data_IF_909324284522
#
_entry.id   IF_909324284522
#
_cell.length_a   1.000
_cell.length_b   1.000
_cell.length_c   1.000
_cell.angle_alpha   90.00
_cell.angle_beta   90.00
_cell.angle_gamma   90.00
#
_symmetry.space_group_name_H-M   'P 1'
#
loop_
_entity.id
_entity.type
_entity.pdbx_description
1 polymer ?
#
# COMPACT_ATOMS: atom_id res chain seq x y z
N UNK A 1 20.30 12.11 22.71
CA UNK A 1 19.04 12.48 23.44
C UNK A 1 17.42 12.26 22.66
N UNK A 2 16.90 11.89 23.64
CA UNK A 2 15.26 11.46 22.49
C UNK A 2 14.01 11.85 23.82
N UNK A 3 12.83 12.30 22.46
CA UNK A 3 11.86 12.76 23.33
C UNK A 3 10.37 11.43 23.40
N UNK A 4 9.36 11.67 23.89
CA UNK A 4 8.81 10.75 23.90
C UNK A 4 7.54 11.12 22.92
N UNK A 5 7.20 10.99 21.93
CA UNK A 5 6.31 11.42 21.62
C UNK A 5 4.87 10.62 21.14
N UNK A 6 3.70 10.88 21.94
CA UNK A 6 2.55 10.49 21.87
C UNK A 6 1.46 11.14 21.06
N UNK A 7 0.39 10.85 20.35
CA UNK A 7 -0.54 10.61 19.48
C UNK A 7 -1.40 10.02 19.17
N UNK A 8 -2.56 10.58 18.26
CA UNK A 8 -3.41 9.50 17.76
C UNK A 8 -3.47 9.30 16.04
N UNK A 9 -3.82 8.20 16.01
CA UNK A 9 -4.56 7.67 14.60
C UNK A 9 -4.94 8.48 13.79
N UNK A 10 -4.76 9.38 13.22
CA UNK A 10 -4.98 10.43 11.90
C UNK A 10 -6.47 9.50 11.33
N UNK A 11 -6.38 8.32 11.04
CA UNK A 11 -7.67 7.61 10.53
C UNK A 11 -8.53 7.64 11.42
N UNK A 12 -9.01 7.69 12.56
CA UNK A 12 -9.86 7.39 13.70
C UNK A 12 -10.09 8.89 14.09
N UNK A 13 -9.10 8.94 14.69
CA UNK A 13 -9.32 10.43 15.49
C UNK A 13 -8.18 11.53 14.74
N UNK A 14 -7.77 12.51 14.60
CA UNK A 14 -7.04 13.49 14.34
C UNK A 14 -6.67 14.15 15.60
N UNK A 15 -5.06 14.36 16.13
CA UNK A 15 -5.04 15.00 17.25
C UNK A 15 -5.60 16.67 16.96
N UNK A 16 -5.92 17.52 17.82
CA UNK A 16 -6.22 18.95 18.08
C UNK A 16 -5.84 18.94 19.14
N UNK A 17 -4.61 20.09 19.34
CA UNK A 17 -3.92 20.33 20.76
C UNK A 17 -4.73 21.18 21.06
N UNK A 18 -5.92 21.99 20.56
CA UNK A 18 -6.86 23.21 21.21
C UNK A 18 -7.63 22.40 22.23
N UNK A 19 -8.49 21.04 21.46
CA UNK A 19 -9.36 19.55 21.95
C UNK A 19 -8.89 18.58 21.51
N UNK A 20 -8.86 18.09 22.71
CA UNK A 20 -8.22 16.38 22.82
C UNK A 20 -8.09 15.69 24.02
N UNK A 21 -9.02 14.39 23.41
CA UNK A 21 -9.13 13.24 24.27
C UNK A 21 -8.23 12.47 24.47
N UNK A 22 -7.58 12.32 25.74
CA UNK A 22 -6.24 11.33 26.15
C UNK A 22 -6.85 10.15 25.85
N UNK A 23 -7.87 9.08 25.64
CA UNK A 23 -8.46 7.91 25.02
C UNK A 23 -7.75 7.52 23.72
N UNK A 24 -7.83 8.91 22.41
CA UNK A 24 -7.59 8.49 21.21
C UNK A 24 -5.89 8.52 21.33
N UNK A 25 -5.18 9.18 22.37
CA UNK A 25 -3.32 8.94 22.10
C UNK A 25 -2.97 7.57 22.19
N UNK A 26 -3.03 7.09 21.28
CA UNK A 26 -2.78 5.46 21.80
C UNK A 26 -1.16 4.92 20.82
N UNK A 27 -0.83 6.44 20.18
CA UNK A 27 0.28 5.49 19.56
C UNK A 27 1.60 6.42 20.11
N UNK A 28 2.19 5.42 20.12
CA UNK A 28 3.51 6.05 21.02
C UNK A 28 4.89 5.95 19.95
N UNK A 29 5.69 6.55 19.91
CA UNK A 29 7.06 7.03 19.29
C UNK A 29 7.53 7.51 20.10
N UNK A 30 9.04 7.39 19.24
CA UNK A 30 10.06 8.17 20.17
C UNK A 30 10.82 9.11 19.02
N UNK A 31 10.89 10.76 19.52
CA UNK A 31 11.34 11.14 18.53
C UNK A 31 13.17 11.60 18.39
N UNK A 32 14.05 11.78 18.00
CA UNK A 32 15.44 12.26 17.86
C UNK A 32 16.00 13.13 17.08
N UNK A 33 15.60 14.62 18.07
CA UNK A 33 15.38 16.15 18.03
C UNK A 33 16.97 16.13 16.81
N UNK A 34 17.96 15.81 17.18
CA UNK A 34 19.50 15.91 16.39
C UNK A 34 19.36 15.65 15.23
N UNK A 35 18.41 14.90 14.92
CA UNK A 35 18.44 13.94 13.81
C UNK A 35 17.03 14.30 12.72
N UNK A 36 16.24 14.57 13.44
CA UNK A 36 14.63 14.77 13.11
C UNK A 36 13.68 13.10 12.75
N UNK A 37 14.62 12.17 13.45
CA UNK A 37 13.73 11.28 13.45
C UNK A 37 12.69 10.64 14.13
N UNK A 38 12.41 9.48 13.83
CA UNK A 38 11.70 8.65 15.07
C UNK A 38 11.53 6.81 15.04
N UNK A 39 11.59 6.28 15.90
CA UNK A 39 11.47 5.05 16.39
C UNK A 39 10.13 4.65 17.06
N UNK A 40 9.92 3.76 16.28
CA UNK A 40 8.53 3.25 17.01
C UNK A 40 8.91 1.63 17.43
N UNK A 41 8.42 1.64 18.28
CA UNK A 41 9.00 0.53 19.32
C UNK A 41 8.17 -1.25 19.31
N UNK A 42 6.60 -0.46 18.74
CA UNK A 42 6.24 -1.82 18.95
C UNK A 42 5.37 -2.25 17.22
N UNK A 43 6.52 -1.21 16.32
CA UNK A 43 6.32 -1.87 14.82
C UNK A 43 7.30 -2.46 13.92
N UNK A 44 7.41 -3.53 14.09
CA UNK A 44 9.43 -4.48 13.98
C UNK A 44 9.06 -4.21 11.91
N UNK A 45 8.13 -3.72 11.29
CA UNK A 45 8.35 -3.27 10.02
C UNK A 45 8.69 -1.99 9.82
N UNK A 46 8.89 -1.18 10.80
CA UNK A 46 9.38 0.36 10.61
C UNK A 46 10.86 0.18 10.88
N UNK A 47 11.47 1.21 10.09
CA UNK A 47 13.09 1.39 10.77
C UNK A 47 13.45 2.92 11.31
N UNK A 48 14.64 2.49 12.38
CA UNK A 48 15.09 4.17 12.71
C UNK A 48 14.68 5.17 11.51
N UNK A 49 13.98 6.00 11.90
CA UNK A 49 14.28 7.43 11.30
C UNK A 49 12.91 7.31 10.22
N UNK A 50 11.83 6.69 10.38
CA UNK A 50 10.47 6.43 9.62
C UNK A 50 9.10 6.50 10.82
N UNK A 51 8.55 7.57 9.76
CA UNK A 51 7.23 7.61 10.76
C UNK A 51 5.91 7.13 9.81
N UNK A 52 5.37 6.25 10.91
CA UNK A 52 4.01 5.44 10.58
C UNK A 52 3.08 6.62 9.77
N UNK A 53 2.60 6.16 8.77
CA UNK A 53 1.82 7.06 7.70
C UNK A 53 0.57 7.42 7.93
N UNK A 54 -0.09 6.64 9.36
CA UNK A 54 -1.13 7.25 9.98
C UNK A 54 -0.89 7.75 11.01
N UNK A 55 0.12 8.32 11.58
CA UNK A 55 0.89 9.09 12.56
C UNK A 55 1.49 10.66 11.67
N UNK A 56 1.59 10.50 10.34
CA UNK A 56 2.44 11.49 9.35
C UNK A 56 1.39 12.70 9.70
N UNK A 57 1.77 14.17 9.64
CA UNK A 57 0.92 15.27 9.64
C UNK A 57 -0.45 15.53 10.42
N UNK A 58 -0.11 14.69 11.41
CA UNK A 58 -1.09 14.60 12.81
C UNK A 58 -0.29 15.47 13.74
N UNK A 59 -0.84 16.26 15.00
CA UNK A 59 0.04 16.65 15.74
C UNK A 59 0.50 15.63 16.82
N UNK A 60 1.23 15.89 17.72
CA UNK A 60 1.69 15.11 18.90
C UNK A 60 2.23 15.91 19.73
N UNK A 61 2.06 15.41 21.11
CA UNK A 61 2.44 15.69 22.44
C UNK A 61 3.80 14.96 22.34
N UNK A 62 5.29 16.19 22.13
CA UNK A 62 6.61 15.79 22.70
C UNK A 62 7.13 16.19 24.37
N UNK A 63 8.05 15.51 24.51
CA UNK A 63 7.89 15.57 25.60
C UNK A 63 9.37 15.21 26.45
N UNK A 64 9.82 16.07 26.73
CA UNK A 64 11.12 15.94 26.71
C UNK A 64 12.06 15.01 28.05
N UNK A 65 12.90 15.01 28.50
CA UNK A 65 13.82 14.23 29.41
C UNK A 65 13.43 14.75 30.80
N UNK A 66 13.49 16.18 31.00
CA UNK A 66 12.60 17.16 31.93
C UNK A 66 11.14 16.97 32.02
N UNK A 67 10.78 16.40 31.21
CA UNK A 67 9.47 16.41 31.28
C UNK A 67 8.06 17.92 30.82
N UNK A 68 8.91 18.52 30.29
CA UNK A 68 8.38 19.68 29.86
C UNK A 68 7.86 19.17 28.43
N UNK A 69 6.74 19.37 27.61
CA UNK A 69 6.09 18.97 27.25
C UNK A 69 5.67 20.11 25.58
N UNK A 70 5.42 20.07 24.61
CA UNK A 70 4.60 20.64 23.24
C UNK A 70 4.11 20.07 22.81
N UNK A 71 3.81 21.19 21.80
CA UNK A 71 2.64 20.29 20.25
C UNK A 71 3.63 20.29 19.10
N UNK A 72 3.40 19.58 18.01
CA UNK A 72 4.14 20.10 16.94
C UNK A 72 3.65 19.39 16.20
N UNK A 73 3.50 19.17 14.66
CA UNK A 73 3.41 18.12 13.62
C UNK A 73 4.61 17.35 13.28
N UNK A 74 3.49 16.06 13.07
CA UNK A 74 4.81 15.02 13.10
C UNK A 74 4.96 15.27 11.69
N UNK A 75 6.24 15.55 11.13
CA UNK A 75 6.72 15.71 9.79
C UNK A 75 7.65 14.89 9.63
N UNK A 76 7.64 13.91 8.18
CA UNK A 76 8.95 13.49 8.00
C UNK A 76 9.77 14.29 6.69
N UNK A 77 11.02 14.77 7.19
CA UNK A 77 11.94 15.66 6.26
C UNK A 77 12.30 15.35 4.92
N UNK A 78 12.27 13.85 4.91
CA UNK A 78 12.57 13.58 3.75
C UNK A 78 11.31 13.34 2.95
N UNK A 79 11.46 14.56 1.82
CA UNK A 79 10.09 13.86 0.88
C UNK A 79 10.05 12.88 -0.23
N UNK A 80 10.21 11.21 0.98
CA UNK A 80 10.01 9.99 0.42
C UNK A 80 8.10 10.16 -0.55
N UNK A 81 8.45 8.97 -1.62
CA UNK A 81 7.23 8.85 -2.75
C UNK A 81 7.09 7.44 -2.15
N UNK A 82 5.77 6.86 -1.69
CA UNK A 82 5.17 5.87 -1.67
C UNK A 82 4.72 5.35 -3.07
N UNK A 83 5.10 4.60 -4.10
CA UNK A 83 4.66 4.45 -5.26
C UNK A 83 3.81 3.27 -5.70
N UNK A 84 3.19 3.04 -6.19
CA UNK A 84 2.61 1.84 -7.31
C UNK A 84 2.76 1.92 -8.75
N UNK A 85 3.67 0.76 -8.90
CA UNK A 85 4.60 0.90 -10.59
C UNK A 85 3.77 -0.32 -10.90
N UNK A 86 3.30 -0.25 -11.95
CA UNK A 86 2.43 -1.68 -12.49
C UNK A 86 2.62 -1.81 -14.31
N UNK A 87 3.14 -3.20 -14.24
CA UNK A 87 3.87 -3.24 -15.56
C UNK A 87 2.54 -4.53 -16.26
N UNK A 88 1.89 -4.61 -16.97
CA UNK A 88 0.88 -5.36 -17.43
C UNK A 88 0.85 -5.45 -18.85
N UNK A 89 0.97 -7.01 -19.28
CA UNK A 89 1.38 -7.83 -21.01
C UNK A 89 0.49 -8.56 -20.77
N UNK A 90 -0.82 -8.40 -21.91
CA UNK A 90 -1.33 -9.39 -22.22
C UNK A 90 -1.45 -9.80 -23.41
N UNK A 91 -1.40 -11.85 -23.31
CA UNK A 91 -1.16 -11.92 -24.61
C UNK A 91 -2.86 -13.17 -24.90
N UNK A 92 -3.31 -12.94 -26.08
CA UNK A 92 -4.33 -13.65 -25.98
C UNK A 92 -3.90 -15.29 -26.91
N UNK A 93 -4.13 -16.24 -26.30
CA UNK A 93 -4.17 -17.60 -26.85
C UNK A 93 -5.09 -18.03 -27.24
N UNK A 94 -5.90 -18.02 -28.49
CA UNK A 94 -6.43 -18.98 -28.78
C UNK A 94 -7.75 -18.36 -28.91
N UNK A 95 -7.73 -17.11 -29.01
CA UNK A 95 -9.18 -16.16 -28.76
C UNK A 95 -9.91 -16.75 -27.65
N UNK A 96 -9.70 -17.64 -26.55
CA UNK A 96 -10.97 -17.76 -25.20
C UNK A 96 -10.35 -17.66 -24.18
N UNK A 97 -8.84 -17.24 -24.09
CA UNK A 97 -7.95 -16.88 -22.79
C UNK A 97 -7.33 -16.03 -23.13
N UNK A 98 -7.16 -14.84 -22.09
CA UNK A 98 -5.99 -13.95 -22.10
C UNK A 98 -4.80 -14.30 -21.33
N UNK A 99 -3.55 -14.52 -21.06
CA UNK A 99 -2.56 -14.67 -20.53
C UNK A 99 -2.22 -13.36 -19.89
N UNK A 100 -2.24 -12.83 -18.98
CA UNK A 100 -1.78 -11.72 -18.27
C UNK A 100 -0.41 -11.74 -17.24
N UNK A 101 0.33 -11.26 -17.90
CA UNK A 101 1.93 -11.01 -17.45
C UNK A 101 1.62 -9.58 -16.41
N UNK A 102 2.13 -9.91 -15.13
CA UNK A 102 1.87 -9.00 -14.68
C UNK A 102 3.38 -8.46 -13.67
N UNK A 103 3.80 -7.21 -13.74
CA UNK A 103 4.86 -7.06 -12.13
C UNK A 103 4.23 -5.45 -11.35
N UNK A 104 3.71 -5.88 -10.61
CA UNK A 104 4.26 -4.91 -9.28
C UNK A 104 5.11 -4.39 -8.80
N UNK A 105 5.43 -3.08 -8.69
CA UNK A 105 6.65 -2.50 -7.60
C UNK A 105 5.68 -1.76 -7.01
N UNK A 106 6.12 -2.00 -5.20
CA UNK A 106 5.62 -1.18 -3.76
C UNK A 106 6.79 -0.55 -3.56
N UNK A 107 6.63 0.95 -3.15
CA UNK A 107 7.58 1.56 -2.43
C UNK A 107 7.16 2.37 -1.18
N UNK A 108 8.43 2.63 -0.82
CA UNK A 108 7.77 3.44 0.87
C UNK A 108 6.96 2.47 1.50
N UNK A 109 5.63 3.23 2.11
CA UNK A 109 4.59 2.56 3.06
C UNK A 109 3.87 1.53 2.52
N UNK A 110 3.49 1.69 0.94
CA UNK A 110 3.23 0.53 0.34
C UNK A 110 3.70 -0.58 0.52
N UNK A 111 5.15 -0.66 0.31
CA UNK A 111 6.07 -1.62 0.48
C UNK A 111 6.08 -2.50 1.97
N UNK A 112 6.14 -1.38 3.50
CA UNK A 112 6.04 -1.34 4.16
C UNK A 112 4.59 -2.76 4.68
N UNK A 113 3.66 -1.71 4.04
CA UNK A 113 2.31 -2.43 4.18
C UNK A 113 2.04 -4.37 3.81
N UNK A 114 2.50 -4.09 2.51
CA UNK A 114 2.60 -5.48 1.81
C UNK A 114 3.49 -6.75 2.52
N UNK A 115 4.24 -6.21 2.98
CA UNK A 115 5.38 -6.81 3.81
C UNK A 115 4.95 -7.09 5.29
N UNK A 116 4.45 -6.05 5.92
CA UNK A 116 3.37 -6.57 7.15
C UNK A 116 2.34 -7.38 6.94
N UNK A 117 1.97 -7.38 6.00
CA UNK A 117 0.36 -8.44 5.44
C UNK A 117 0.93 -9.67 5.49
N UNK A 118 2.60 -9.18 4.58
CA UNK A 118 2.69 -11.23 4.17
C UNK A 118 3.40 -11.82 4.98
N UNK A 119 3.96 -10.83 6.39
CA UNK A 119 4.14 -11.81 7.47
C UNK A 119 2.73 -12.13 8.46
N UNK A 120 2.00 -11.26 7.96
CA UNK A 120 0.89 -11.66 9.16
C UNK A 120 0.14 -12.99 8.04
N UNK A 121 -0.07 -13.27 6.92
CA UNK A 121 -0.52 -14.37 6.02
C UNK A 121 -0.10 -15.57 6.35
N UNK A 122 1.92 -15.44 6.35
CA UNK A 122 2.48 -16.86 6.84
C UNK A 122 1.74 -17.45 7.76
N UNK A 123 1.45 -16.98 8.29
CA UNK A 123 0.62 -17.59 9.71
C UNK A 123 -0.57 -17.81 9.38
N UNK A 124 -1.96 -17.21 8.78
CA UNK A 124 -3.21 -16.98 8.14
C UNK A 124 -3.40 -18.10 7.38
N UNK A 125 -2.88 -18.71 6.03
CA UNK A 125 -3.42 -19.27 5.18
C UNK A 125 -2.82 -18.79 3.76
N UNK A 126 -2.52 -18.40 2.85
CA UNK A 126 -1.90 -17.80 1.69
C UNK A 126 -2.41 -17.74 0.81
N UNK A 127 -3.38 -18.39 0.41
CA UNK A 127 -4.34 -18.03 -0.97
C UNK A 127 -4.82 -16.68 -1.00
N UNK A 128 -5.65 -16.81 -0.06
CA UNK A 128 -6.01 -14.62 -0.15
C UNK A 128 -5.58 -14.07 -0.33
N UNK A 129 -3.81 -14.31 0.43
CA UNK A 129 -3.21 -13.20 -0.11
C UNK A 129 -2.83 -13.18 -1.26
N UNK A 130 -2.49 -14.17 -2.03
CA UNK A 130 -2.15 -14.49 -3.22
C UNK A 130 -3.25 -13.83 -4.25
N UNK A 131 -4.30 -14.29 -3.78
CA UNK A 131 -5.25 -13.84 -4.58
C UNK A 131 -5.38 -12.02 -4.43
N UNK A 132 -5.29 -11.57 -3.52
CA UNK A 132 -5.11 -10.12 -3.43
C UNK A 132 -4.26 -9.37 -3.88
N UNK A 133 -2.98 -9.83 -4.12
CA UNK A 133 -1.84 -9.49 -4.74
C UNK A 133 -1.30 -9.65 -5.95
N UNK A 134 -2.68 -10.64 -6.99
CA UNK A 134 -2.66 -10.72 -8.28
C UNK A 134 -3.74 -10.50 -8.80
N UNK A 135 -3.36 -8.83 -9.35
CA UNK A 135 -4.92 -8.29 -10.42
C UNK A 135 -6.06 -8.70 -9.89
N UNK A 136 -6.51 -8.01 -8.50
CA UNK A 136 -7.46 -8.19 -7.84
C UNK A 136 -8.44 -7.77 -8.77
N UNK A 137 -9.67 -8.55 -8.70
CA UNK A 137 -11.17 -7.72 -9.53
C UNK A 137 -10.84 -8.68 -10.82
N UNK A 138 -10.50 -9.98 -11.08
CA UNK A 138 -10.76 -10.90 -12.08
C UNK A 138 -11.25 -11.93 -11.45
N UNK A 139 -12.27 -12.40 -11.99
CA UNK A 139 -13.10 -13.58 -11.37
C UNK A 139 -12.64 -14.37 -12.20
N UNK A 140 -12.50 -15.27 -11.62
CA UNK A 140 -12.45 -16.88 -11.83
C UNK A 140 -10.75 -16.98 -12.88
N UNK A 141 -9.67 -16.08 -12.55
CA UNK A 141 -8.66 -15.96 -12.72
C UNK A 141 -7.55 -17.31 -12.04
N UNK A 142 -6.96 -17.77 -12.65
CA UNK A 142 -6.02 -19.13 -12.89
C UNK A 142 -4.63 -18.46 -12.68
N UNK A 143 -4.47 -18.62 -11.10
CA UNK A 143 -2.54 -18.20 -10.87
C UNK A 143 -2.08 -19.32 -11.61
N UNK A 144 -0.79 -18.98 -12.69
CA UNK A 144 0.04 -20.14 -13.13
C UNK A 144 1.06 -20.11 -12.83
N UNK A 145 1.83 -18.65 -12.52
CA UNK A 145 3.21 -18.34 -11.59
C UNK A 145 3.01 -17.18 -10.65
N UNK A 146 4.09 -17.04 -9.56
CA UNK A 146 3.42 -15.80 -8.42
C UNK A 146 5.07 -15.81 -7.78
N UNK A 147 5.24 -14.77 -7.99
CA UNK A 147 6.86 -14.43 -7.47
C UNK A 147 6.79 -12.93 -6.10
N UNK A 148 7.50 -13.37 -5.00
CA UNK A 148 7.60 -12.02 -4.40
C UNK A 148 9.22 -12.06 -4.27
N UNK A 149 9.73 -10.69 -4.49
CA UNK A 149 11.42 -10.53 -4.50
C UNK A 149 11.28 -9.22 -3.39
N UNK A 150 12.33 -8.88 -2.37
CA UNK A 150 12.62 -8.18 -1.73
C UNK A 150 11.39 -8.33 -0.12
N UNK A 151 10.47 -9.36 0.13
CA UNK A 151 9.60 -10.00 0.64
C UNK A 151 9.82 -9.75 2.41
N UNK A 152 11.38 -9.90 2.83
CA UNK A 152 11.51 -9.40 4.40
C UNK A 152 11.15 -8.43 4.98
N UNK A 153 10.65 -8.32 6.02
CA UNK A 153 10.28 -7.55 6.79
C UNK A 153 10.96 -6.54 7.58
N UNK A 154 12.35 -6.45 7.14
CA UNK A 154 13.26 -6.25 7.59
C UNK A 154 14.11 -5.20 6.42
N UNK A 155 13.67 -5.32 5.36
CA UNK A 155 14.17 -4.37 4.36
C UNK A 155 14.11 -3.17 4.45
N UNK A 156 14.83 -2.29 3.65
CA UNK A 156 14.58 -0.93 4.17
C UNK A 156 13.53 -0.55 3.14
N UNK A 157 12.60 0.36 3.67
CA UNK A 157 11.73 1.06 2.58
C UNK A 157 11.78 1.85 1.58
N UNK A 158 12.49 2.53 1.42
CA UNK A 158 12.64 3.18 0.24
C UNK A 158 13.57 2.43 -0.88
N UNK A 159 14.77 2.10 -0.87
CA UNK A 159 15.96 1.32 -1.61
C UNK A 159 15.73 0.07 -2.11
N UNK A 160 14.53 -0.77 -1.78
CA UNK A 160 14.57 -2.42 -1.76
C UNK A 160 12.63 -1.97 -2.14
N UNK A 161 12.13 -1.96 -3.41
CA UNK A 161 10.63 -2.16 -3.34
C UNK A 161 10.52 -3.57 -2.98
N UNK A 162 8.96 -3.97 -2.51
CA UNK A 162 8.20 -5.22 -2.63
C UNK A 162 7.84 -5.22 -4.18
N UNK A 163 8.22 -6.63 -4.85
CA UNK A 163 8.12 -6.75 -5.88
C UNK A 163 6.96 -8.18 -6.01
N UNK A 164 6.04 -8.14 -6.44
CA UNK A 164 5.10 -9.08 -7.19
C UNK A 164 4.39 -9.40 -8.70
N UNK A 165 5.58 -10.66 -8.88
CA UNK A 165 5.35 -11.22 -10.17
C UNK A 165 4.39 -11.96 -10.20
N UNK A 166 3.66 -11.86 -11.43
CA UNK A 166 2.21 -13.05 -11.45
C UNK A 166 1.94 -13.12 -12.93
N UNK A 167 1.79 -14.71 -13.08
CA UNK A 167 1.34 -14.66 -14.58
C UNK A 167 -0.02 -15.26 -14.45
N UNK A 168 -1.62 -14.79 -14.96
CA UNK A 168 -2.56 -15.52 -14.44
C UNK A 168 -2.84 -15.29 -16.36
N UNK A 169 -4.13 -16.98 -15.76
CA UNK A 169 -5.05 -16.79 -17.33
C UNK A 169 -6.31 -16.56 -16.62
N UNK A 170 -6.73 -15.90 -17.64
CA UNK A 170 -8.26 -15.19 -16.98
C UNK A 170 -9.52 -15.40 -18.52
N UNK A 171 -10.62 -16.19 -18.43
CA UNK A 171 -11.31 -16.16 -19.51
C UNK A 171 -12.51 -14.58 -19.54
N UNK A 172 -12.97 -14.53 -18.24
CA UNK A 172 -13.17 -13.24 -17.91
C UNK A 172 -13.06 -11.88 -18.52
N UNK A 173 -11.87 -11.78 -19.20
CA UNK A 173 -11.63 -10.76 -19.62
C UNK A 173 -11.93 -10.29 -20.86
N UNK A 174 -12.47 -11.59 -21.45
CA UNK A 174 -12.47 -11.17 -22.57
C UNK A 174 -14.13 -11.97 -22.81
N UNK A 175 -15.27 -10.76 -23.76
CA UNK A 175 -15.91 -10.77 -23.90
C UNK A 175 -16.79 -11.18 -25.15
N UNK A 176 -17.14 -12.43 -25.58
CA UNK A 176 -17.63 -13.24 -27.28
C UNK A 176 -18.93 -12.03 -27.32
N UNK A 177 -18.70 -11.09 -28.17
CA UNK A 177 -19.85 -10.57 -29.02
C UNK A 177 -20.69 -11.25 -29.88
N UNK A 178 -20.55 -12.74 -30.01
CA UNK A 178 -21.53 -13.41 -31.29
C UNK A 178 -22.49 -13.10 -31.34
N UNK A 179 -23.12 -11.97 -30.64
CA UNK A 179 -24.92 -11.77 -31.03
C UNK A 179 -25.11 -11.18 -32.27
N UNK A 180 -25.11 -11.80 -33.09
CA UNK A 180 -26.26 -11.69 -34.24
C UNK A 180 -24.98 -10.82 -35.50
N UNK A 181 -24.25 -11.97 -36.43
CA UNK A 181 -23.99 -11.53 -37.70
C UNK A 181 -23.81 -12.90 -38.65
N UNK A 182 -24.24 -12.73 -39.69
CA UNK A 182 -24.81 -14.17 -40.72
C UNK A 182 -23.35 -13.99 -41.49
N UNK A 183 -21.67 -13.55 -41.01
CA UNK A 183 -20.46 -13.88 -41.24
C UNK A 183 -19.55 -14.81 -39.87
N UNK A 184 -19.48 -15.57 -40.12
CA UNK A 184 -18.32 -16.76 -39.32
C UNK A 184 -17.16 -16.08 -38.69
N UNK A 185 -17.35 -14.90 -38.41
CA UNK A 185 -16.03 -14.07 -37.60
C UNK A 185 -16.42 -14.02 -36.22
N UNK A 186 -15.49 -14.69 -35.21
CA UNK A 186 -15.72 -14.35 -33.95
C UNK A 186 -15.23 -12.94 -33.55
N UNK A 187 -15.93 -12.01 -32.42
CA UNK A 187 -15.61 -10.92 -32.34
C UNK A 187 -15.22 -10.92 -30.59
N UNK A 188 -13.89 -10.80 -29.86
CA UNK A 188 -14.12 -10.69 -28.61
C UNK A 188 -13.89 -9.41 -28.07
N UNK A 189 -14.54 -8.65 -27.44
CA UNK A 189 -13.89 -7.33 -26.45
C UNK A 189 -13.45 -7.83 -24.98
N UNK A 190 -12.07 -6.87 -25.49
CA UNK A 190 -11.18 -6.89 -23.85
C UNK A 190 -11.60 -6.11 -23.39
N UNK A 191 -11.77 -6.40 -21.74
CA UNK A 191 -12.39 -5.70 -21.25
C UNK A 191 -11.63 -5.03 -20.05
N UNK A 192 -10.66 -3.56 -20.38
CA UNK A 192 -9.34 -3.37 -19.65
C UNK A 192 -9.45 -2.79 -18.47
N UNK A 193 -11.06 -2.38 -18.38
CA UNK A 193 -11.04 -2.13 -16.71
C UNK A 193 -10.71 -3.37 -15.71
N UNK A 194 -11.44 -4.14 -16.18
CA UNK A 194 -11.36 -5.85 -15.51
C UNK A 194 -9.85 -5.81 -14.84
N UNK A 195 -8.78 -5.60 -15.29
CA UNK A 195 -7.58 -5.38 -15.72
C UNK A 195 -6.88 -4.64 -14.62
N UNK A 196 -7.11 -3.36 -14.89
CA UNK A 196 -6.30 -2.28 -14.70
C UNK A 196 -7.36 -1.61 -12.76
N UNK A 197 -8.70 -2.56 -12.92
CA UNK A 197 -8.89 -2.07 -11.85
C UNK A 197 -9.54 -0.60 -11.76
N UNK A 198 -10.85 -0.16 -11.33
CA UNK A 198 -11.43 1.10 -11.33
C UNK A 198 -10.86 1.57 -10.19
N UNK A 199 -10.65 3.10 -9.81
CA UNK A 199 -10.11 3.56 -8.67
C UNK A 199 -11.39 4.05 -8.70
N UNK A 200 -11.37 3.92 -7.06
CA UNK A 200 -12.61 4.56 -6.56
C UNK A 200 -12.17 5.76 -6.25
N UNK A 201 -13.51 6.66 -6.29
CA UNK A 201 -13.42 7.85 -6.12
C UNK A 201 -12.79 8.66 -4.62
N UNK A 202 -11.97 8.88 -4.45
CA UNK A 202 -11.64 9.67 -3.35
C UNK A 202 -11.66 10.99 -2.69
N UNK A 203 -12.88 11.04 -2.32
CA UNK A 203 -13.53 12.00 -1.58
C UNK A 203 -12.92 12.17 -0.06
N UNK A 204 -11.79 13.63 -0.40
CA UNK A 204 -11.35 13.82 0.90
C UNK A 204 -11.05 15.09 0.99
N UNK A 205 -11.48 15.81 2.00
CA UNK A 205 -11.77 17.02 1.72
C UNK A 205 -10.39 17.79 2.48
N UNK A 206 -9.79 17.01 3.15
CA UNK A 206 -8.51 17.10 3.55
C UNK A 206 -7.17 16.65 2.56
N UNK A 207 -6.13 17.90 3.16
CA UNK A 207 -5.24 17.94 2.44
C UNK A 207 -3.77 17.11 2.64
N UNK A 208 -4.19 16.30 1.32
CA UNK A 208 -3.09 15.52 1.24
C UNK A 208 -1.49 15.77 1.87
N UNK A 209 -0.92 14.71 2.09
CA UNK A 209 0.35 15.09 2.99
C UNK A 209 1.44 14.59 2.55
N UNK A 210 1.19 12.80 2.00
CA UNK A 210 2.08 12.60 1.11
C UNK A 210 1.20 12.30 0.00
N UNK A 211 2.37 13.20 -1.30
CA UNK A 211 1.23 12.64 -2.95
C UNK A 211 1.65 10.70 -3.29
N UNK A 212 0.70 10.89 -3.90
CA UNK A 212 0.17 9.11 -4.51
C UNK A 212 0.44 9.67 -5.84
N UNK A 213 1.76 9.15 -6.34
CA UNK A 213 1.89 9.28 -7.56
C UNK A 213 1.18 7.81 -8.05
N UNK A 214 0.55 7.46 -9.50
CA UNK A 214 0.16 6.10 -10.00
C UNK A 214 0.40 6.65 -11.23
N UNK A 215 1.68 5.58 -11.63
CA UNK A 215 2.31 5.67 -13.14
C UNK A 215 1.50 3.69 -13.91
#
# INVERSE_FOLDING_TARGET
DFELLITSNRYFNRFDPDFFNPDNLREILFYLPEVKKYIIPDKKEYRVGEAPFNVLGNYGIYIDKNKDYYFSTIIENDKKYSTINRTINVDFKKMKEAVISETQEFTGHWAITNRAMLNLSNNLNSDEFKDYLTTSGIKGKKIIEYSIINKDIYQPIYNNPFIVKSIISAESVLINNNKTNKKKTKRYTFNLGSVIGTQSELYSNNKRINPIEIR
#
